data_IF_095538667249
#
_entry.id   IF_095538667249
#
_cell.length_a   1.000
_cell.length_b   1.000
_cell.length_c   1.000
_cell.angle_alpha   90.00
_cell.angle_beta   90.00
_cell.angle_gamma   90.00
#
_symmetry.space_group_name_H-M   'P 1'
#
loop_
_entity.id
_entity.type
_entity.pdbx_description
1 polymer ?
#
# COMPACT_ATOMS: atom_id res chain seq x y z
N UNK A 1 1.32 32.90 20.26
CA UNK A 1 1.67 31.63 20.98
C UNK A 1 2.96 30.81 20.48
N UNK A 2 4.07 30.23 21.25
CA UNK A 2 5.49 30.18 21.20
C UNK A 2 5.50 28.29 21.13
N UNK A 3 6.36 28.32 20.01
CA UNK A 3 6.50 26.70 19.79
C UNK A 3 7.08 26.23 21.24
N UNK A 4 7.80 26.33 22.07
CA UNK A 4 8.58 26.56 23.28
C UNK A 4 7.78 25.63 24.05
N UNK A 5 6.65 26.61 24.31
CA UNK A 5 5.76 26.34 25.39
C UNK A 5 5.06 25.25 24.90
N UNK A 6 4.72 24.92 23.70
CA UNK A 6 3.90 24.10 23.25
C UNK A 6 4.20 23.03 23.14
N UNK A 7 5.96 22.36 23.06
CA UNK A 7 6.86 21.48 22.93
C UNK A 7 6.70 20.92 24.51
N UNK A 8 6.65 21.80 25.71
CA UNK A 8 6.91 21.98 27.05
C UNK A 8 5.30 21.29 27.28
N UNK A 9 4.67 21.97 27.07
CA UNK A 9 3.19 21.23 27.70
C UNK A 9 3.18 19.61 27.17
N UNK A 10 3.65 19.33 26.33
CA UNK A 10 2.96 17.89 25.84
C UNK A 10 4.20 17.56 25.94
N UNK A 11 5.76 17.73 26.60
CA UNK A 11 6.40 16.96 26.94
C UNK A 11 6.09 16.27 28.74
N UNK A 12 5.21 17.40 29.05
CA UNK A 12 4.94 17.46 30.88
C UNK A 12 3.38 16.47 30.77
N UNK A 13 3.08 16.02 29.55
CA UNK A 13 2.75 15.14 29.49
C UNK A 13 0.50 16.06 29.23
N UNK A 14 0.52 17.39 28.99
CA UNK A 14 -0.37 17.67 28.86
C UNK A 14 -1.31 18.04 27.28
N UNK A 15 -2.41 18.19 27.25
CA UNK A 15 -3.13 17.67 26.32
C UNK A 15 -3.40 19.32 25.12
N UNK A 16 -2.87 19.04 24.23
CA UNK A 16 -2.74 19.69 22.99
C UNK A 16 -4.35 20.57 22.92
N UNK A 17 -4.45 21.78 22.62
CA UNK A 17 -5.72 22.60 21.66
C UNK A 17 -5.59 22.31 20.59
N UNK A 18 -6.74 21.87 20.18
CA UNK A 18 -6.99 22.60 18.10
C UNK A 18 -6.59 23.55 18.01
N UNK A 19 -6.21 24.87 18.69
CA UNK A 19 -5.44 26.03 17.99
C UNK A 19 -3.85 25.98 18.26
N UNK A 20 -3.34 24.99 19.11
CA UNK A 20 -2.05 24.87 19.10
C UNK A 20 -1.67 23.48 18.10
N UNK A 21 -2.27 22.94 18.13
CA UNK A 21 -2.09 21.82 16.77
C UNK A 21 -2.43 22.66 15.54
N UNK A 22 -3.37 23.46 15.59
CA UNK A 22 -3.53 24.07 14.05
C UNK A 22 -2.47 25.20 13.68
N UNK A 23 -1.52 26.04 14.82
CA UNK A 23 -0.18 26.76 14.91
C UNK A 23 0.65 26.34 14.56
N UNK A 24 0.56 25.14 14.85
CA UNK A 24 1.97 24.12 14.60
C UNK A 24 2.23 23.68 13.26
N UNK A 25 0.97 22.85 12.93
CA UNK A 25 0.44 22.88 11.62
C UNK A 25 0.52 23.58 10.01
N UNK A 26 0.48 24.78 10.65
CA UNK A 26 0.10 26.12 9.38
C UNK A 26 1.55 26.73 9.54
N UNK A 27 2.35 26.89 10.50
CA UNK A 27 3.30 27.32 10.79
C UNK A 27 4.91 26.69 9.94
N UNK A 28 4.59 25.42 10.22
CA UNK A 28 5.71 24.23 9.61
C UNK A 28 5.01 24.09 8.64
N UNK A 29 4.41 24.11 8.23
CA UNK A 29 3.81 24.49 6.35
C UNK A 29 4.81 24.95 5.38
N UNK A 30 4.45 26.41 6.04
CA UNK A 30 4.69 27.84 6.25
C UNK A 30 6.56 27.81 5.91
N UNK A 31 6.75 26.95 6.40
CA UNK A 31 7.75 27.27 7.15
C UNK A 31 8.71 28.71 7.90
N UNK A 32 7.84 28.71 8.96
CA UNK A 32 7.71 29.86 9.99
C UNK A 32 8.03 28.95 11.29
N UNK A 33 7.72 27.72 11.31
CA UNK A 33 8.76 26.75 12.46
C UNK A 33 9.51 25.84 12.21
N UNK A 34 10.66 25.99 12.08
CA UNK A 34 12.32 25.42 11.72
C UNK A 34 11.47 23.55 12.36
N UNK A 35 12.79 22.74 11.39
CA UNK A 35 12.30 21.73 11.78
C UNK A 35 12.66 20.88 12.90
N UNK A 36 14.19 21.99 14.12
CA UNK A 36 14.49 21.22 15.13
C UNK A 36 12.98 21.43 16.40
N UNK A 37 12.30 22.24 16.35
CA UNK A 37 11.43 22.24 16.71
C UNK A 37 10.21 21.42 16.82
N UNK A 38 9.74 20.71 15.47
CA UNK A 38 8.86 20.29 15.18
C UNK A 38 9.07 19.08 15.57
N UNK A 39 10.57 18.28 15.43
CA UNK A 39 10.99 17.41 15.59
C UNK A 39 11.33 17.21 16.85
N UNK A 40 11.40 18.00 18.13
CA UNK A 40 11.06 17.67 19.45
C UNK A 40 9.87 17.70 20.02
N UNK A 41 8.65 18.28 19.63
CA UNK A 41 7.39 17.75 19.54
C UNK A 41 7.03 16.80 19.43
N UNK A 42 7.02 16.07 17.71
CA UNK A 42 7.27 15.19 17.19
C UNK A 42 7.74 13.42 18.56
N UNK A 43 8.80 14.14 19.40
CA UNK A 43 9.63 13.06 20.12
C UNK A 43 8.74 13.06 21.31
N UNK A 44 8.28 14.23 21.33
CA UNK A 44 7.38 14.31 23.22
C UNK A 44 6.07 13.59 22.51
N UNK A 45 5.56 13.53 21.29
CA UNK A 45 4.40 13.24 20.70
C UNK A 45 4.83 11.44 20.91
N UNK A 46 5.77 10.70 20.65
CA UNK A 46 6.15 9.70 20.63
C UNK A 46 6.20 8.83 21.83
N UNK A 47 6.72 10.06 22.86
CA UNK A 47 6.73 9.45 24.36
C UNK A 47 5.48 9.69 25.11
N UNK A 48 5.06 10.98 24.73
CA UNK A 48 3.82 10.75 25.86
C UNK A 48 2.12 9.91 24.72
N UNK A 49 2.49 10.00 23.73
CA UNK A 49 1.03 9.49 22.56
C UNK A 49 0.65 11.03 21.99
N UNK A 50 -1.32 10.75 21.93
CA UNK A 50 -1.51 11.73 21.65
C UNK A 50 -3.05 11.51 22.40
N UNK A 51 -4.47 12.01 22.79
CA UNK A 51 -5.36 11.52 22.69
C UNK A 51 -6.37 11.80 21.99
N UNK A 52 -7.24 11.24 21.70
CA UNK A 52 -8.39 10.83 20.17
C UNK A 52 -8.81 11.68 19.86
N UNK A 53 -8.67 13.19 20.61
CA UNK A 53 -9.35 14.05 20.46
C UNK A 53 -7.96 14.71 19.53
N UNK A 54 -6.62 14.70 19.98
CA UNK A 54 -5.69 15.69 19.45
C UNK A 54 -5.11 14.87 18.21
N UNK A 55 -5.80 13.30 18.05
CA UNK A 55 -5.05 12.91 16.93
C UNK A 55 -6.23 13.14 15.93
N UNK A 56 -7.30 12.93 16.03
CA UNK A 56 -8.35 13.95 14.80
C UNK A 56 -8.11 15.25 14.35
N UNK A 57 -7.97 15.95 16.05
CA UNK A 57 -7.45 17.59 15.35
C UNK A 57 -6.02 17.58 14.80
N UNK A 58 -5.20 17.06 14.82
CA UNK A 58 -3.83 16.67 14.37
C UNK A 58 -4.49 16.68 12.78
N UNK A 59 -5.17 15.35 12.21
CA UNK A 59 -5.73 14.93 10.89
C UNK A 59 -6.30 15.98 10.47
N UNK A 60 -7.14 16.59 11.04
CA UNK A 60 -8.03 17.40 10.16
C UNK A 60 -7.10 18.78 9.99
N UNK A 61 -5.75 19.64 11.05
CA UNK A 61 -5.53 20.40 10.58
C UNK A 61 -4.34 20.17 9.15
N UNK A 62 -3.77 19.01 9.37
CA UNK A 62 -3.54 18.52 8.32
C UNK A 62 -4.20 18.39 7.01
N UNK A 63 -5.03 18.04 6.87
CA UNK A 63 -6.47 18.00 5.57
C UNK A 63 -6.49 19.11 5.66
N UNK A 64 -6.53 20.18 6.06
CA UNK A 64 -6.52 22.25 5.48
C UNK A 64 -5.53 22.25 5.24
N UNK A 65 -4.26 22.04 5.72
CA UNK A 65 -2.70 22.84 5.27
C UNK A 65 -3.10 22.52 3.89
N UNK A 66 -3.51 22.37 2.89
CA UNK A 66 -3.22 21.99 1.30
C UNK A 66 -5.05 21.73 0.66
N UNK A 67 -5.15 21.58 -0.51
CA UNK A 67 -6.34 21.26 -1.59
C UNK A 67 -6.82 20.15 -0.58
N UNK A 68 -8.06 20.21 -0.76
CA UNK A 68 -9.07 18.85 -0.54
C UNK A 68 -9.98 19.16 -2.10
N UNK A 69 -9.93 17.84 -2.45
CA UNK A 69 -10.59 17.47 -3.72
C UNK A 69 -12.04 17.10 -3.44
N UNK A 70 -13.02 17.93 -4.40
CA UNK A 70 -14.07 17.80 -4.70
C UNK A 70 -14.55 16.89 -5.72
N UNK A 71 -14.87 15.53 -5.44
CA UNK A 71 -15.34 14.52 -6.09
C UNK A 71 -17.01 14.75 -6.75
N UNK A 72 -17.38 15.81 -6.12
CA UNK A 72 -19.18 15.60 -6.99
C UNK A 72 -19.46 15.58 -8.19
N UNK A 73 -18.43 16.18 -9.17
CA UNK A 73 -18.76 16.44 -10.67
C UNK A 73 -18.14 14.88 -11.52
N UNK A 74 -17.56 13.97 -10.36
CA UNK A 74 -18.00 12.29 -10.60
C UNK A 74 -18.96 11.85 -10.62
N UNK A 75 -19.77 10.92 -10.86
CA UNK A 75 -21.11 10.57 -11.05
C UNK A 75 -20.60 8.87 -10.14
N UNK A 76 -21.84 8.70 -9.70
CA UNK A 76 -22.16 7.49 -8.86
C UNK A 76 -21.15 7.47 -7.16
N UNK A 77 -20.67 6.47 -6.74
CA UNK A 77 -20.19 6.54 -5.18
C UNK A 77 -18.66 6.48 -5.81
N UNK A 78 -17.92 7.36 -4.89
CA UNK A 78 -16.39 7.41 -5.22
C UNK A 78 -15.50 6.63 -4.07
N UNK A 79 -15.14 5.51 -4.27
CA UNK A 79 -14.45 4.89 -3.08
C UNK A 79 -12.89 4.85 -3.22
N UNK A 80 -12.15 4.88 -2.41
CA UNK A 80 -10.31 4.62 -2.59
C UNK A 80 -10.38 3.54 -1.11
N UNK A 81 -9.08 2.59 -1.94
CA UNK A 81 -8.33 1.83 -1.29
C UNK A 81 -7.08 2.09 -0.34
N UNK A 82 -6.62 1.83 0.68
CA UNK A 82 -5.19 2.17 1.22
C UNK A 82 -4.60 1.58 1.84
N UNK A 83 -3.78 0.87 1.53
CA UNK A 83 -2.72 -0.18 2.37
C UNK A 83 -1.91 0.29 3.54
N UNK A 84 -1.55 -0.08 4.38
CA UNK A 84 -0.53 -0.02 5.15
C UNK A 84 1.13 0.39 5.35
N UNK A 85 1.18 -0.55 4.07
CA UNK A 85 2.19 -1.11 2.82
C UNK A 85 2.89 -2.03 3.84
N UNK A 86 3.62 -3.17 2.85
CA UNK A 86 3.64 -4.53 2.48
C UNK A 86 4.86 -4.82 1.72
N UNK A 87 5.01 -6.22 1.61
CA UNK A 87 5.81 -6.78 0.71
C UNK A 87 5.16 -7.68 -0.73
N UNK A 88 5.03 -7.27 -1.46
CA UNK A 88 4.65 -7.89 -2.78
C UNK A 88 3.01 -7.25 -2.55
N UNK A 89 2.99 -6.23 -2.49
CA UNK A 89 1.71 -5.38 -2.44
C UNK A 89 1.25 -5.04 -3.65
N UNK A 90 0.64 -5.67 -4.80
CA UNK A 90 -0.28 -4.96 -5.98
C UNK A 90 -1.76 -5.47 -5.98
N UNK A 91 -2.27 -5.09 -4.51
CA UNK A 91 -3.35 -5.14 -4.65
C UNK A 91 -4.48 -4.41 -5.57
N UNK A 92 -3.63 -2.99 -5.63
CA UNK A 92 -4.17 -2.06 -6.33
C UNK A 92 -4.97 -2.43 -7.98
N UNK A 93 -3.76 -2.76 -8.54
CA UNK A 93 -3.75 -3.03 -9.51
C UNK A 93 -4.67 -4.38 -10.36
N UNK A 94 -5.67 -5.45 -8.91
CA UNK A 94 -6.29 -5.91 -9.48
C UNK A 94 -7.72 -5.41 -8.82
N UNK A 95 -7.63 -4.75 -7.97
CA UNK A 95 -9.15 -5.00 -6.94
C UNK A 95 -9.76 -3.72 -8.01
N UNK A 96 -9.06 -2.32 -8.09
CA UNK A 96 -9.58 -1.10 -8.89
C UNK A 96 -10.48 -1.76 -9.97
N UNK A 97 -9.90 -1.95 -11.22
CA UNK A 97 -10.82 -2.42 -11.96
C UNK A 97 -11.59 -3.57 -11.59
N UNK A 98 -11.49 -4.45 -10.91
CA UNK A 98 -12.65 -5.80 -10.49
C UNK A 98 -13.85 -4.73 -10.06
N UNK A 99 -13.81 -3.83 -8.96
CA UNK A 99 -14.51 -2.48 -8.45
C UNK A 99 -15.25 -2.14 -9.74
N UNK A 100 -14.38 -1.36 -10.38
CA UNK A 100 -14.56 -0.02 -11.21
C UNK A 100 -15.77 -1.16 -12.40
N UNK A 101 -16.01 -2.37 -12.67
CA UNK A 101 -16.55 -3.25 -13.54
C UNK A 101 -18.28 -3.17 -12.61
N UNK A 102 -18.17 -2.82 -11.49
CA UNK A 102 -19.22 -2.71 -10.87
C UNK A 102 -19.99 -1.51 -10.68
N UNK A 103 -19.69 -0.30 -11.19
CA UNK A 103 -20.02 0.71 -11.42
C UNK A 103 -19.38 1.68 -9.78
N UNK A 104 -18.81 1.16 -9.39
CA UNK A 104 -17.80 1.73 -7.94
C UNK A 104 -17.00 2.93 -8.67
N UNK A 105 -16.62 4.18 -8.71
CA UNK A 105 -15.50 5.09 -9.17
C UNK A 105 -14.52 4.92 -7.83
N UNK A 106 -13.20 4.69 -8.42
CA UNK A 106 -11.97 3.82 -7.48
C UNK A 106 -11.13 5.13 -8.05
N UNK A 107 -11.34 6.63 -7.20
CA UNK A 107 -10.67 7.74 -7.26
C UNK A 107 -9.24 7.87 -6.49
N UNK A 108 -7.99 6.83 -6.59
CA UNK A 108 -6.84 6.95 -6.11
C UNK A 108 -5.19 7.68 -6.41
N UNK A 109 -5.67 8.25 -5.31
CA UNK A 109 -3.83 8.80 -5.28
C UNK A 109 -3.27 7.80 -4.64
N UNK A 110 -1.49 7.64 -5.39
CA UNK A 110 -0.87 6.66 -4.60
C UNK A 110 0.73 7.36 -4.65
N UNK A 111 1.48 6.40 -4.49
CA UNK A 111 2.72 7.02 -3.84
C UNK A 111 3.71 6.02 -4.03
N UNK A 112 5.13 6.55 -4.78
CA UNK A 112 6.46 5.50 -4.82
C UNK A 112 6.74 4.59 -3.72
N UNK A 113 7.43 3.55 -4.04
CA UNK A 113 8.18 2.83 -3.03
C UNK A 113 9.24 3.60 -2.50
N UNK A 114 9.61 3.23 -1.47
CA UNK A 114 11.25 3.32 -0.43
C UNK A 114 11.61 2.17 0.18
N UNK A 115 12.77 2.03 0.17
CA UNK A 115 12.88 0.85 1.35
C UNK A 115 12.52 -0.51 0.60
N UNK A 116 12.53 -1.32 1.50
CA UNK A 116 11.96 -2.92 1.48
C UNK A 116 10.20 -2.85 0.51
N UNK A 117 9.52 -1.88 0.95
CA UNK A 117 7.93 -1.90 0.36
C UNK A 117 7.99 -1.20 -1.42
N UNK A 118 7.72 -2.05 -2.02
CA UNK A 118 7.45 -1.74 -3.81
C UNK A 118 6.14 -0.41 -4.13
N UNK A 119 6.55 0.51 -4.60
CA UNK A 119 5.37 1.66 -4.85
C UNK A 119 4.67 0.92 -5.94
N UNK A 120 3.02 1.42 -6.02
CA UNK A 120 2.13 1.23 -7.25
C UNK A 120 2.24 2.01 -8.43
N UNK A 121 3.15 3.34 -7.89
CA UNK A 121 3.48 3.88 -9.43
C UNK A 121 4.53 3.78 -9.99
N UNK A 122 5.81 2.78 -9.56
CA UNK A 122 6.57 2.38 -9.86
C UNK A 122 6.18 1.00 -10.28
N UNK A 123 5.34 0.37 -9.97
CA UNK A 123 4.80 -1.08 -10.95
C UNK A 123 4.43 -0.31 -12.35
N UNK A 124 3.28 0.61 -11.79
CA UNK A 124 3.00 1.02 -13.28
C UNK A 124 3.98 1.55 -14.39
N UNK A 125 5.00 2.15 -14.39
CA UNK A 125 5.78 2.46 -15.19
C UNK A 125 6.69 1.59 -15.59
N UNK A 126 6.57 0.04 -15.53
CA UNK A 126 6.47 -0.87 -15.82
C UNK A 126 5.87 -0.92 -17.38
N UNK A 127 4.83 -0.53 -17.31
CA UNK A 127 4.19 -0.44 -18.80
C UNK A 127 5.12 0.88 -19.82
N UNK A 128 5.18 0.29 -20.89
CA UNK A 128 5.66 1.46 -21.71
C UNK A 128 4.66 2.64 -22.12
N UNK A 129 5.46 4.11 -21.88
CA UNK A 129 5.13 5.37 -22.27
C UNK A 129 3.89 5.91 -20.92
N UNK A 130 3.67 4.71 -19.89
CA UNK A 130 2.48 5.14 -18.80
C UNK A 130 3.04 6.15 -18.18
N UNK A 131 2.05 7.06 -17.97
CA UNK A 131 2.35 8.50 -17.06
C UNK A 131 1.41 8.68 -15.83
N UNK A 132 2.36 8.27 -14.92
CA UNK A 132 1.57 8.54 -13.52
C UNK A 132 1.47 9.82 -13.00
N UNK A 133 1.44 11.12 -13.78
CA UNK A 133 1.23 12.36 -13.21
C UNK A 133 -0.11 12.75 -14.40
N UNK A 134 -0.86 13.05 -13.31
CA UNK A 134 -2.12 13.68 -14.36
C UNK A 134 -2.68 15.36 -13.54
N UNK A 135 -3.23 15.82 -14.42
CA UNK A 135 -3.97 17.17 -14.17
C UNK A 135 -5.12 16.67 -13.27
N UNK A 136 -5.14 17.62 -11.87
CA UNK A 136 -6.53 17.24 -11.70
C UNK A 136 -7.84 17.12 -12.94
N UNK A 137 -7.78 17.59 -13.49
CA UNK A 137 -8.67 17.92 -14.75
C UNK A 137 -8.73 16.73 -15.02
N UNK A 138 -7.61 15.96 -15.45
CA UNK A 138 -7.19 14.62 -16.33
C UNK A 138 -7.56 13.70 -15.32
N UNK A 139 -7.48 13.50 -14.16
CA UNK A 139 -7.70 12.65 -12.99
C UNK A 139 -9.03 12.12 -12.92
N UNK A 140 -10.07 13.64 -12.69
CA UNK A 140 -11.32 13.38 -13.12
C UNK A 140 -12.06 12.45 -13.55
N UNK A 141 -12.20 13.12 -15.18
CA UNK A 141 -12.33 12.87 -16.25
C UNK A 141 -12.18 10.93 -16.81
N UNK A 142 -10.88 10.89 -16.35
CA UNK A 142 -10.67 9.77 -16.21
C UNK A 142 -11.37 8.74 -15.19
N UNK A 143 -11.11 9.32 -14.02
CA UNK A 143 -12.46 8.00 -12.99
C UNK A 143 -13.62 8.17 -13.62
N UNK A 144 -13.96 9.21 -14.72
CA UNK A 144 -15.88 9.20 -14.90
C UNK A 144 -15.87 8.33 -16.18
N UNK A 145 -14.56 8.34 -17.30
CA UNK A 145 -14.95 7.46 -18.55
C UNK A 145 -14.41 6.28 -18.12
N UNK A 146 -13.08 5.58 -17.50
CA UNK A 146 -12.69 4.23 -17.15
C UNK A 146 -13.28 4.21 -15.81
N UNK A 147 -14.28 4.36 -14.84
CA UNK A 147 -14.25 3.85 -13.64
C UNK A 147 -13.11 4.06 -12.49
N UNK A 148 -12.17 4.49 -13.23
CA UNK A 148 -11.08 4.62 -12.13
C UNK A 148 -9.74 4.92 -12.69
N UNK A 149 -9.27 6.15 -11.95
CA UNK A 149 -7.48 6.32 -12.12
C UNK A 149 -6.45 5.82 -11.00
N UNK A 150 -5.52 6.04 -11.44
CA UNK A 150 -4.27 6.35 -10.32
C UNK A 150 -3.09 7.22 -10.68
N UNK A 151 -2.95 7.60 -9.57
CA UNK A 151 -2.22 9.23 -9.84
C UNK A 151 -1.43 9.11 -9.12
N UNK A 152 0.21 10.30 -8.89
CA UNK A 152 0.96 10.30 -8.08
C UNK A 152 -0.13 11.63 -7.09
N UNK A 153 0.22 12.12 -5.99
CA UNK A 153 -0.37 12.91 -5.09
C UNK A 153 0.10 14.27 -5.81
N UNK A 154 -0.50 15.01 -5.81
CA UNK A 154 0.02 16.49 -6.02
C UNK A 154 0.58 17.28 -4.79
N UNK A 155 1.37 17.77 -5.69
CA UNK A 155 2.29 19.07 -4.34
C UNK A 155 1.60 20.32 -3.67
N UNK A 156 0.13 20.07 -4.02
CA UNK A 156 -0.64 20.78 -2.82
C UNK A 156 -1.79 19.84 -1.82
N UNK A 157 -1.58 18.71 -1.93
CA UNK A 157 -2.34 17.77 -1.36
C UNK A 157 -2.03 17.14 -0.32
N UNK A 158 -2.42 17.67 1.18
CA UNK A 158 -1.73 17.08 2.59
C UNK A 158 -0.52 17.74 2.49
N UNK A 159 0.33 19.12 2.33
CA UNK A 159 1.23 19.31 2.28
C UNK A 159 1.91 19.51 3.47
N UNK A 160 1.58 19.56 4.39
CA UNK A 160 1.68 19.27 5.94
C UNK A 160 2.27 17.95 6.04
N UNK A 161 1.94 16.82 5.56
CA UNK A 161 2.16 15.48 5.84
C UNK A 161 3.81 15.20 4.88
N UNK A 162 3.30 15.58 3.78
CA UNK A 162 4.75 15.61 2.89
C UNK A 162 6.31 16.02 3.79
N UNK A 163 6.00 17.50 4.47
CA UNK A 163 6.84 17.66 5.56
C UNK A 163 6.98 16.84 6.92
N UNK A 164 6.06 16.91 7.50
CA UNK A 164 5.92 15.83 8.69
C UNK A 164 6.23 14.25 8.43
N UNK A 165 6.25 13.87 7.69
CA UNK A 165 6.64 12.44 7.16
C UNK A 165 8.36 12.36 6.79
N UNK A 166 9.20 12.86 6.08
CA UNK A 166 10.49 13.53 5.36
C UNK A 166 11.04 13.38 6.81
N UNK A 167 10.48 14.40 7.78
CA UNK A 167 10.70 14.77 8.69
C UNK A 167 11.12 13.28 9.77
N UNK A 168 10.07 12.92 10.04
CA UNK A 168 9.61 11.62 10.81
C UNK A 168 10.63 10.90 10.23
N UNK A 169 10.96 10.19 9.15
CA UNK A 169 11.92 9.10 8.46
C UNK A 169 13.34 9.44 9.15
N UNK A 170 13.86 10.81 9.30
CA UNK A 170 14.97 10.83 9.54
C UNK A 170 15.07 11.23 11.48
N UNK A 171 14.47 11.22 11.95
CA UNK A 171 14.21 11.21 13.52
C UNK A 171 13.81 10.59 14.30
N UNK A 172 13.29 9.07 13.91
CA UNK A 172 12.91 8.01 14.41
C UNK A 172 11.36 8.00 15.67
N UNK A 173 10.67 9.19 14.36
CA UNK A 173 9.48 9.17 15.15
C UNK A 173 8.55 8.69 14.25
N UNK A 174 8.77 8.16 13.08
CA UNK A 174 7.76 7.13 12.14
C UNK A 174 7.12 6.52 13.03
N UNK A 175 7.26 5.32 13.86
CA UNK A 175 6.94 4.43 14.79
C UNK A 175 6.33 5.17 15.68
N UNK A 176 4.66 6.05 15.74
CA UNK A 176 3.63 6.50 16.61
C UNK A 176 2.34 6.54 16.20
N UNK A 177 1.57 5.92 17.06
CA UNK A 177 0.00 5.44 16.81
C UNK A 177 -0.33 6.89 16.21
N UNK A 178 -0.46 7.60 16.73
CA UNK A 178 -1.43 8.79 16.58
C UNK A 178 -0.52 9.42 15.07
N UNK A 179 0.58 9.72 15.07
CA UNK A 179 1.23 10.27 13.88
C UNK A 179 1.05 9.27 12.78
N UNK A 180 0.97 7.96 12.89
CA UNK A 180 0.72 7.04 11.20
C UNK A 180 -0.49 7.55 10.82
N UNK A 181 -1.65 7.26 12.14
CA UNK A 181 -3.15 7.44 11.86
C UNK A 181 -3.41 8.91 10.99
N UNK A 182 -2.66 9.99 11.80
CA UNK A 182 -2.85 11.24 11.10
C UNK A 182 -2.53 10.99 9.51
N UNK A 183 -0.80 11.02 9.75
CA UNK A 183 -0.86 10.75 8.21
C UNK A 183 -1.64 9.93 7.02
N UNK A 184 -2.28 9.10 7.46
CA UNK A 184 -2.53 8.13 6.44
C UNK A 184 -4.21 8.58 6.26
N UNK A 185 -4.93 9.14 7.70
CA UNK A 185 -5.90 9.84 7.21
C UNK A 185 -6.16 11.09 7.08
N UNK A 186 -5.32 11.60 6.95
CA UNK A 186 -5.25 13.29 6.64
C UNK A 186 -4.90 12.97 4.79
N UNK A 187 -4.51 12.58 3.83
CA UNK A 187 -4.47 12.06 2.83
C UNK A 187 -6.12 11.23 2.12
N UNK A 188 -6.37 10.18 2.67
CA UNK A 188 -7.55 10.30 2.21
C UNK A 188 -8.53 10.80 2.47
N UNK A 189 -8.89 11.76 3.70
CA UNK A 189 -10.12 12.62 3.62
C UNK A 189 -9.72 13.64 2.49
N UNK A 190 -8.88 14.17 2.28
CA UNK A 190 -8.17 15.05 1.73
C UNK A 190 -8.86 14.84 0.29
N UNK A 191 -8.26 13.79 -0.38
CA UNK A 191 -8.67 12.85 -1.47
C UNK A 191 -9.94 12.82 -1.93
N UNK A 192 -11.01 13.31 -0.77
CA UNK A 192 -12.39 13.47 -0.73
C UNK A 192 -13.44 11.94 -1.07
N UNK A 193 -12.91 10.80 -1.29
CA UNK A 193 -13.95 9.47 -1.54
C UNK A 193 -14.92 9.88 -0.23
N UNK A 194 -16.11 8.86 -0.91
CA UNK A 194 -17.12 9.07 0.04
C UNK A 194 -17.29 7.37 0.83
N UNK A 195 -16.64 6.66 0.20
CA UNK A 195 -15.78 5.00 0.74
C UNK A 195 -14.72 4.87 0.71
N UNK A 196 -13.84 4.75 2.13
CA UNK A 196 -12.69 4.26 2.24
C UNK A 196 -12.19 3.12 2.71
N UNK A 197 -11.48 2.14 2.08
CA UNK A 197 -10.86 0.69 2.36
C UNK A 197 -9.86 0.79 2.94
N UNK A 198 -9.65 0.33 4.67
CA UNK A 198 -8.18 0.32 5.02
C UNK A 198 -7.59 -1.21 4.78
N UNK A 199 -6.82 -1.26 4.39
CA UNK A 199 -5.87 -2.81 4.44
C UNK A 199 -4.35 -2.81 5.23
N UNK A 200 -4.93 -2.97 6.73
CA UNK A 200 -4.16 -3.01 7.64
C UNK A 200 -3.09 -4.20 7.67
N UNK A 201 -2.21 -4.13 7.35
CA UNK A 201 -0.68 -4.93 7.29
C UNK A 201 -0.50 -5.53 8.98
N UNK A 202 -0.66 -6.69 9.07
CA UNK A 202 0.34 -7.46 10.22
C UNK A 202 1.11 -8.34 10.13
N UNK A 203 2.39 -8.09 10.81
CA UNK A 203 3.60 -9.52 10.58
C UNK A 203 4.38 -8.65 10.57
N UNK A 204 5.40 -9.48 10.63
CA UNK A 204 6.53 -9.30 10.04
C UNK A 204 7.49 -8.55 8.99
N UNK A 205 6.28 -8.60 7.49
CA UNK A 205 6.49 -7.50 6.95
C UNK A 205 5.87 -6.37 6.91
N UNK A 206 5.42 -6.13 8.24
CA UNK A 206 4.31 -5.04 8.15
C UNK A 206 5.08 -3.98 9.02
N UNK A 207 4.64 -2.64 9.08
CA UNK A 207 4.43 -1.79 10.01
C UNK A 207 4.33 -2.32 11.64
N UNK A 208 3.05 -2.94 11.81
CA UNK A 208 2.19 -2.82 12.81
C UNK A 208 2.72 -4.96 12.90
N UNK A 209 3.33 -4.87 14.13
CA UNK A 209 4.02 -6.34 14.29
C UNK A 209 3.03 -7.48 14.90
N UNK A 210 2.04 -6.86 15.79
CA UNK A 210 0.97 -7.39 16.44
C UNK A 210 -0.28 -7.44 15.78
N UNK A 211 -0.80 -7.78 16.27
CA UNK A 211 -2.43 -7.70 15.91
C UNK A 211 -3.03 -6.66 16.89
N UNK A 212 -2.66 -6.79 18.15
CA UNK A 212 -3.60 -6.01 18.80
C UNK A 212 -2.70 -4.59 18.44
N UNK A 213 -1.69 -4.44 18.13
CA UNK A 213 -1.10 -3.02 17.13
C UNK A 213 -2.40 -2.47 16.11
N UNK A 214 -2.37 -3.60 15.18
CA UNK A 214 -3.48 -3.28 13.88
C UNK A 214 -4.37 -3.47 14.11
N UNK A 215 -5.04 -3.81 15.20
CA UNK A 215 -6.45 -3.47 15.37
C UNK A 215 -6.73 -2.39 15.80
N UNK A 216 -5.94 -1.70 16.75
CA UNK A 216 -5.92 -0.30 17.40
C UNK A 216 -6.05 0.44 16.01
N UNK A 217 -4.89 0.37 15.30
CA UNK A 217 -4.86 1.40 14.12
C UNK A 217 -5.77 1.61 13.05
N UNK A 218 -6.48 0.22 12.74
CA UNK A 218 -7.28 0.23 12.51
C UNK A 218 -8.79 0.61 13.13
N UNK A 219 -9.13 0.69 14.54
CA UNK A 219 -9.75 1.46 14.96
C UNK A 219 -9.84 3.14 14.89
N UNK A 220 -8.93 3.51 15.21
CA UNK A 220 -8.25 4.91 14.98
C UNK A 220 -8.81 5.41 13.98
N UNK A 221 -8.38 4.84 12.55
CA UNK A 221 -8.60 4.86 11.34
C UNK A 221 -10.31 5.66 11.06
N UNK A 222 -10.74 4.26 11.32
CA UNK A 222 -12.12 3.60 10.91
C UNK A 222 -12.99 5.31 11.67
N UNK A 223 -12.86 5.19 12.90
CA UNK A 223 -13.33 6.02 13.82
C UNK A 223 -13.36 7.38 13.38
N UNK A 224 -11.85 7.84 12.47
CA UNK A 224 -11.78 9.16 12.30
C UNK A 224 -12.55 9.46 10.53
N UNK A 225 -12.73 8.67 10.02
CA UNK A 225 -13.18 8.31 8.98
C UNK A 225 -14.75 8.62 9.61
N UNK A 226 -15.74 8.01 9.94
CA UNK A 226 -16.61 8.29 10.51
C UNK A 226 -16.83 9.73 11.08
N UNK A 227 -16.56 9.84 11.81
CA UNK A 227 -16.13 11.31 12.06
C UNK A 227 -16.49 12.62 11.47
N UNK A 228 -15.90 11.86 9.96
CA UNK A 228 -15.77 13.18 8.63
C UNK A 228 -16.84 12.76 8.28
N UNK A 229 -17.86 11.88 8.67
CA UNK A 229 -19.24 11.34 7.57
C UNK A 229 -18.95 10.70 6.42
N UNK A 230 -17.20 9.52 6.19
CA UNK A 230 -16.97 8.91 5.73
C UNK A 230 -17.36 7.48 6.33
N UNK A 231 -17.84 6.58 5.36
CA UNK A 231 -17.94 4.92 5.16
C UNK A 231 -16.61 4.50 5.24
N UNK A 232 -16.13 4.17 6.15
CA UNK A 232 -14.65 3.87 6.52
C UNK A 232 -14.61 2.23 7.04
N UNK A 233 -14.06 1.44 6.18
CA UNK A 233 -13.77 -0.19 6.71
C UNK A 233 -12.16 -0.39 6.69
N UNK A 234 -11.79 -1.09 7.79
CA UNK A 234 -10.67 -1.60 7.72
C UNK A 234 -10.51 -3.29 8.00
N UNK A 235 -9.53 -3.61 6.62
CA UNK A 235 -9.42 -5.03 7.12
C UNK A 235 -8.26 -5.23 7.69
N UNK A 236 -7.62 -6.02 8.58
CA UNK A 236 -6.67 -6.37 9.47
C UNK A 236 -6.14 -7.92 8.63
N UNK A 237 -4.76 -7.61 7.57
CA UNK A 237 -4.43 -8.79 6.76
C UNK A 237 -2.82 -9.26 7.18
N UNK A 238 -2.50 -10.52 6.96
CA UNK A 238 -1.21 -11.19 7.41
C UNK A 238 -0.35 -10.34 5.97
N UNK A 239 0.60 -10.31 6.89
CA UNK A 239 1.70 -9.76 6.00
C UNK A 239 3.15 -10.62 6.71
N UNK A 240 3.41 -11.82 7.36
CA UNK A 240 4.26 -12.49 7.85
C UNK A 240 5.01 -13.20 6.78
N UNK A 241 4.49 -13.04 5.41
CA UNK A 241 5.40 -13.65 4.22
C UNK A 241 4.54 -12.59 2.75
N UNK A 242 5.16 -12.55 2.17
CA UNK A 242 5.28 -11.87 1.12
C UNK A 242 3.62 -11.58 0.53
N UNK A 243 3.14 -10.99 0.05
CA UNK A 243 1.78 -10.67 -0.51
C UNK A 243 1.85 -11.79 -2.17
N UNK A 244 0.86 -12.85 -2.46
CA UNK A 244 1.16 -13.24 -4.00
C UNK A 244 2.78 -14.02 -3.84
N UNK A 245 3.23 -14.39 -5.33
CA UNK A 245 4.44 -14.74 -5.36
C UNK A 245 5.62 -14.02 -5.87
N UNK A 246 5.28 -12.69 -6.84
CA UNK A 246 6.08 -12.24 -7.37
C UNK A 246 6.03 -10.68 -6.45
N UNK A 247 7.80 -10.39 -5.95
CA UNK A 247 8.40 -9.09 -5.53
C UNK A 247 9.07 -8.69 -6.70
N UNK A 248 8.97 -7.18 -7.08
CA UNK A 248 9.22 -6.72 -8.01
C UNK A 248 8.55 -6.16 -9.33
N UNK A 249 8.83 -4.71 -9.76
CA UNK A 249 8.28 -3.82 -10.42
C UNK A 249 7.15 -4.42 -11.56
N UNK A 250 7.73 -5.23 -12.56
CA UNK A 250 7.27 -5.86 -13.63
C UNK A 250 6.63 -7.00 -13.23
N UNK A 251 7.73 -7.89 -12.66
CA UNK A 251 6.78 -9.16 -12.15
C UNK A 251 5.51 -9.03 -11.07
N UNK A 252 5.30 -8.09 -10.52
CA UNK A 252 4.29 -7.73 -9.98
C UNK A 252 3.04 -7.73 -10.69
N UNK A 253 3.47 -6.77 -11.34
CA UNK A 253 2.77 -6.32 -12.75
C UNK A 253 1.97 -7.56 -13.70
N UNK A 254 2.53 -8.34 -14.09
CA UNK A 254 2.62 -9.46 -15.04
C UNK A 254 1.63 -10.82 -13.79
N UNK A 255 2.01 -11.27 -12.46
CA UNK A 255 1.26 -11.72 -11.23
C UNK A 255 -0.02 -11.01 -11.40
N UNK A 256 -0.66 -9.32 -11.04
CA UNK A 256 -1.42 -8.70 -11.31
C UNK A 256 -2.62 -9.10 -12.49
N UNK A 257 -1.99 -9.42 -13.89
CA UNK A 257 -2.26 -9.64 -14.86
C UNK A 257 -2.58 -11.10 -15.36
N UNK A 258 -2.28 -11.90 -14.46
CA UNK A 258 -2.25 -13.11 -14.08
C UNK A 258 -3.44 -13.46 -13.39
N UNK A 259 -3.42 -12.46 -12.52
CA UNK A 259 -4.75 -12.69 -11.39
C UNK A 259 -6.53 -12.65 -12.42
N UNK A 260 -5.74 -11.31 -13.15
CA UNK A 260 -6.97 -10.64 -13.95
C UNK A 260 -7.79 -11.47 -15.31
N UNK A 261 -6.64 -12.18 -15.56
CA UNK A 261 -7.05 -13.47 -16.25
C UNK A 261 -7.96 -14.89 -16.23
N UNK A 262 -7.76 -14.79 -14.36
CA UNK A 262 -8.05 -15.99 -13.88
C UNK A 262 -7.20 -16.72 -13.83
N UNK A 263 -5.91 -16.91 -14.21
CA UNK A 263 -4.88 -18.00 -14.33
C UNK A 263 -4.00 -17.58 -12.97
N UNK A 264 -4.48 -16.94 -11.77
CA UNK A 264 -3.93 -17.01 -10.54
C UNK A 264 -5.21 -16.58 -9.76
N UNK A 265 -5.06 -17.54 -8.44
CA UNK A 265 -6.09 -17.25 -6.94
C UNK A 265 -4.53 -16.88 -5.77
N UNK A 266 -4.98 -18.01 -4.77
CA UNK A 266 -4.22 -17.26 -3.65
C UNK A 266 -4.82 -16.32 -2.78
N UNK A 267 -3.98 -16.10 -1.55
CA UNK A 267 -3.92 -14.87 -1.13
C UNK A 267 -3.92 -13.60 -1.52
N UNK A 268 -3.69 -13.33 -2.98
CA UNK A 268 -3.66 -12.07 -3.88
C UNK A 268 -5.14 -11.93 -3.99
N UNK A 269 -5.65 -13.05 -4.33
CA UNK A 269 -7.40 -12.81 -5.08
C UNK A 269 -8.59 -12.90 -3.77
N UNK A 270 -8.01 -13.71 -2.45
CA UNK A 270 -8.36 -13.28 -1.38
C UNK A 270 -8.22 -12.32 -1.00
N UNK A 271 -7.46 -11.80 -0.56
CA UNK A 271 -7.37 -9.86 -0.41
C UNK A 271 -8.12 -9.36 -1.28
N UNK A 272 -8.07 -9.24 -2.54
CA UNK A 272 -8.70 -8.99 -3.66
C UNK A 272 -10.49 -8.87 -3.50
N UNK A 273 -10.74 -10.30 -3.37
CA UNK A 273 -12.31 -10.47 -2.80
C UNK A 273 -13.23 -10.01 -1.72
N UNK A 274 -12.02 -9.84 -0.62
CA UNK A 274 -12.44 -9.71 0.74
C UNK A 274 -12.87 -7.92 1.23
N UNK A 275 -11.60 -7.06 0.32
CA UNK A 275 -11.62 -5.30 0.24
C UNK A 275 -12.46 -5.04 -0.64
N UNK A 276 -12.66 -5.86 -1.44
CA UNK A 276 -13.41 -5.01 -2.84
C UNK A 276 -15.09 -5.53 -2.16
N UNK A 277 -15.53 -6.96 -1.24
CA UNK A 277 -16.76 -6.41 -1.10
C UNK A 277 -16.89 -5.93 0.02
N UNK A 278 -15.67 -5.34 0.96
CA UNK A 278 -16.13 -3.99 1.59
C UNK A 278 -16.48 -2.67 0.67
N UNK A 279 -15.78 -2.73 0.04
CA UNK A 279 -15.75 -2.00 -1.04
C UNK A 279 -17.48 -1.59 -1.57
N UNK A 280 -18.10 -2.75 -2.33
CA UNK A 280 -19.12 -3.02 -3.26
C UNK A 280 -20.48 -3.17 -2.35
N UNK A 281 -19.92 -3.39 -1.34
CA UNK A 281 -21.34 -3.56 0.39
C UNK A 281 -21.45 -1.96 0.75
N UNK A 282 -20.46 -0.74 0.79
CA UNK A 282 -20.43 -0.19 1.42
C UNK A 282 -21.01 1.18 0.80
N UNK A 283 -20.49 0.97 -0.44
CA UNK A 283 -21.04 1.77 -2.10
C UNK A 283 -22.48 1.53 -1.86
N UNK A 284 -22.82 0.28 -1.78
CA UNK A 284 -24.31 -0.03 -1.86
C UNK A 284 -24.61 -0.89 -3.47
N UNK A 285 -23.41 -1.05 -3.64
CA UNK A 285 -23.41 -1.93 -5.47
C UNK A 285 -23.25 -3.45 -4.35
N UNK A 286 -23.58 -3.57 -3.70
CA UNK A 286 -23.70 -5.09 -3.35
C UNK A 286 -24.89 -5.21 -2.20
N UNK A 287 -25.58 -5.96 -1.58
CA UNK A 287 -26.27 -6.66 -1.00
C UNK A 287 -25.72 -7.14 0.36
N UNK A 288 -24.50 -7.28 0.53
CA UNK A 288 -23.74 -8.13 1.02
C UNK A 288 -22.37 -8.68 0.99
N UNK A 289 -21.63 -9.73 1.72
CA UNK A 289 -20.38 -10.05 1.41
C UNK A 289 -20.63 -11.23 -0.13
N UNK A 290 -21.53 -11.68 0.15
CA UNK A 290 -21.35 -13.31 -0.52
C UNK A 290 -21.94 -12.73 -2.38
N UNK A 291 -22.88 -11.47 -2.44
CA UNK A 291 -22.80 -11.11 -3.61
C UNK A 291 -22.17 -10.59 -4.03
N UNK A 292 -21.52 -9.53 -3.72
CA UNK A 292 -20.22 -8.90 -3.95
C UNK A 292 -18.65 -9.64 -4.44
N UNK A 293 -18.56 -10.75 -3.71
CA UNK A 293 -17.67 -11.67 -3.83
C UNK A 293 -18.14 -12.66 -5.26
N UNK A 294 -18.77 -12.47 -5.57
CA UNK A 294 -19.70 -13.40 -7.34
C UNK A 294 -19.47 -12.45 -8.27
N UNK A 295 -20.16 -10.83 -7.72
CA UNK A 295 -19.44 -10.41 -8.53
C UNK A 295 -18.26 -9.91 -9.12
N UNK A 296 -17.16 -9.85 -8.27
CA UNK A 296 -15.73 -9.67 -8.35
C UNK A 296 -15.57 -11.10 -8.94
N UNK A 297 -15.80 -11.55 -8.75
CA UNK A 297 -15.05 -13.12 -9.12
C UNK A 297 -16.05 -13.27 -10.70
N UNK A 298 -17.15 -12.60 -11.20
CA UNK A 298 -17.42 -12.42 -12.40
C UNK A 298 -17.20 -11.81 -13.03
N UNK A 299 -16.15 -11.02 -12.52
CA UNK A 299 -15.86 -9.99 -13.44
C UNK A 299 -14.53 -10.33 -14.00
N UNK A 300 -14.02 -11.04 -13.37
CA UNK A 300 -12.64 -11.78 -13.57
C UNK A 300 -12.75 -13.02 -15.07
N UNK A 301 -13.76 -13.97 -14.71
CA UNK A 301 -14.17 -14.88 -15.52
C UNK A 301 -15.00 -14.38 -16.89
N UNK A 302 -15.59 -13.28 -17.13
CA UNK A 302 -16.12 -12.43 -17.85
C UNK A 302 -14.63 -11.77 -18.80
N UNK A 303 -13.68 -11.58 -18.16
CA UNK A 303 -12.43 -10.60 -18.71
C UNK A 303 -12.90 -9.50 -18.52
N UNK A 304 -14.03 -8.78 -17.73
CA UNK A 304 -14.29 -7.03 -17.97
C UNK A 304 -13.38 -6.43 -16.79
N UNK A 305 -12.82 -6.94 -16.21
CA UNK A 305 -11.93 -7.03 -15.13
C UNK A 305 -10.48 -6.17 -16.04
N UNK A 306 -10.09 -7.05 -16.69
CA UNK A 306 -8.68 -7.04 -17.57
C UNK A 306 -8.84 -5.95 -18.63
N UNK A 307 -10.11 -6.12 -19.47
CA UNK A 307 -10.47 -4.89 -20.16
C UNK A 307 -10.24 -4.00 -19.54
N UNK A 308 -11.15 -3.58 -18.27
CA UNK A 308 -11.11 -2.27 -18.00
C UNK A 308 -9.52 -2.20 -17.24
N UNK A 309 -8.20 -2.39 -17.09
CA UNK A 309 -7.54 -2.17 -16.75
C UNK A 309 -6.88 -2.26 -18.00
N UNK A 310 -6.93 -2.44 -18.88
CA UNK A 310 -6.43 -2.07 -20.37
C UNK A 310 -6.72 -0.59 -20.55
N UNK A 311 -7.87 -0.22 -20.66
CA UNK A 311 -8.28 0.97 -21.12
C UNK A 311 -7.59 2.19 -20.11
N UNK A 312 -7.49 1.85 -18.74
CA UNK A 312 -7.08 2.03 -17.96
C UNK A 312 -5.33 2.94 -18.35
N UNK A 313 -4.57 1.44 -18.19
CA UNK A 313 -3.11 1.66 -19.40
C UNK A 313 -3.05 2.40 -20.53
N UNK A 314 -3.91 2.36 -21.27
CA UNK A 314 -4.26 3.07 -22.41
C UNK A 314 -4.64 4.83 -21.99
N UNK A 315 -5.59 4.75 -21.35
CA UNK A 315 -5.77 6.50 -20.80
C UNK A 315 -4.94 7.38 -20.24
N UNK A 316 -4.12 6.81 -19.75
CA UNK A 316 -2.87 7.20 -19.31
C UNK A 316 -1.14 7.16 -19.87
N UNK A 317 -1.25 6.52 -21.19
CA UNK A 317 -0.05 6.90 -22.25
C UNK A 317 0.21 5.36 -22.57
N UNK A 318 0.08 4.47 -21.19
CA UNK A 318 0.79 3.33 -21.57
C UNK A 318 0.13 2.85 -22.58
N UNK A 319 1.30 1.58 -22.94
CA UNK A 319 1.23 0.44 -24.19
C UNK A 319 0.28 -0.62 -23.33
N UNK A 320 -1.06 -0.41 -24.00
CA UNK A 320 -2.51 -1.59 -23.79
C UNK A 320 -2.27 -2.89 -24.25
N UNK A 321 -1.03 -3.36 -25.24
CA UNK A 321 -0.57 -4.42 -25.53
C UNK A 321 -0.09 -5.40 -24.55
N UNK A 322 0.99 -4.54 -23.72
CA UNK A 322 1.48 -5.58 -22.47
C UNK A 322 0.16 -6.19 -21.49
N UNK A 323 -0.87 -5.69 -21.49
CA UNK A 323 -1.58 -6.02 -20.70
C UNK A 323 -2.12 -7.32 -21.04
N UNK A 324 -2.27 -7.76 -22.48
CA UNK A 324 -2.52 -8.78 -22.79
C UNK A 324 -1.41 -9.87 -23.05
N UNK A 325 -0.03 -9.31 -23.47
CA UNK A 325 1.03 -10.07 -23.40
C UNK A 325 1.72 -9.22 -22.72
N UNK A 326 2.00 -9.93 -21.72
CA UNK A 326 2.93 -9.59 -20.33
C UNK A 326 4.34 -10.16 -20.64
N UNK A 327 4.82 -10.65 -21.42
CA UNK A 327 6.57 -11.51 -22.50
C UNK A 327 6.79 -9.73 -22.23
N UNK A 328 5.98 -8.78 -23.29
CA UNK A 328 6.39 -7.17 -23.50
C UNK A 328 7.49 -6.72 -22.66
N UNK A 329 6.67 -6.75 -21.08
CA UNK A 329 6.45 -6.09 -20.34
C UNK A 329 8.42 -6.39 -20.14
N UNK A 330 9.22 -4.86 -18.91
CA UNK A 330 10.98 -5.49 -18.71
C UNK A 330 10.68 -6.68 -18.32
N UNK A 331 12.12 -7.49 -18.86
CA UNK A 331 12.32 -8.23 -18.71
C UNK A 331 14.03 -8.47 -17.95
N UNK A 332 14.14 -9.05 -16.99
CA UNK A 332 15.63 -9.01 -16.60
C UNK A 332 16.50 -10.16 -17.58
N UNK A 333 17.71 -10.01 -17.70
CA UNK A 333 18.60 -10.82 -18.56
C UNK A 333 19.11 -12.19 -18.25
N UNK A 334 18.94 -12.49 -16.92
CA UNK A 334 19.23 -13.47 -15.78
C UNK A 334 18.79 -13.78 -14.72
N UNK A 335 18.08 -15.38 -14.55
CA UNK A 335 17.27 -15.98 -14.04
C UNK A 335 18.18 -17.44 -13.39
N UNK A 336 17.81 -17.46 -12.30
CA UNK A 336 18.78 -18.26 -11.12
C UNK A 336 17.65 -18.83 -9.93
N UNK A 337 17.57 -19.95 -10.34
CA UNK A 337 16.62 -20.96 -8.87
C UNK A 337 17.77 -20.52 -7.17
N UNK A 338 16.64 -20.72 -6.81
CA UNK A 338 17.06 -20.63 -5.24
C UNK A 338 16.63 -22.29 -4.57
N UNK A 339 17.88 -22.75 -4.35
CA UNK A 339 17.74 -24.33 -4.00
C UNK A 339 17.70 -24.20 -2.31
N UNK A 340 16.24 -25.30 -2.29
CA UNK A 340 16.67 -25.33 -0.57
C UNK A 340 17.40 -26.05 0.24
N UNK A 341 17.66 -25.74 1.45
CA UNK A 341 18.95 -26.05 1.93
C UNK A 341 19.24 -27.56 2.58
N UNK A 342 17.18 -28.24 2.44
CA UNK A 342 16.75 -29.19 3.38
C UNK A 342 15.19 -29.63 2.85
N UNK A 343 14.84 -30.54 2.87
CA UNK A 343 13.72 -31.16 2.82
C UNK A 343 12.98 -30.97 4.11
N UNK A 344 11.73 -30.47 3.82
CA UNK A 344 10.70 -30.14 5.38
C UNK A 344 9.63 -29.45 4.97
N UNK A 345 9.10 -28.66 5.33
CA UNK A 345 8.15 -27.58 5.11
C UNK A 345 8.48 -26.20 6.09
N UNK A 346 7.80 -25.05 4.67
CA UNK A 346 8.45 -23.46 5.06
C UNK A 346 7.78 -23.52 6.34
N UNK A 347 8.94 -23.29 7.22
CA UNK A 347 7.86 -22.74 8.54
C UNK A 347 8.26 -21.34 8.69
N UNK A 348 8.99 -20.11 8.17
CA UNK A 348 8.83 -19.04 8.50
C UNK A 348 9.67 -18.21 6.60
N UNK A 349 8.90 -17.37 6.53
CA UNK A 349 9.89 -16.72 5.69
C UNK A 349 10.24 -14.98 5.84
N UNK A 350 11.07 -14.27 5.94
CA UNK A 350 11.27 -13.40 6.31
C UNK A 350 10.75 -12.49 5.11
N UNK A 351 9.50 -11.82 5.61
CA UNK A 351 9.02 -11.41 4.24
C UNK A 351 9.71 -9.99 4.37
N UNK A 352 10.18 -9.03 5.39
CA UNK A 352 10.87 -8.07 5.30
C UNK A 352 12.49 -7.96 4.32
N UNK A 353 12.86 -8.97 4.54
CA UNK A 353 14.52 -9.80 3.96
C UNK A 353 14.10 -10.05 2.83
N UNK A 354 12.80 -10.56 2.57
CA UNK A 354 12.95 -10.33 0.95
C UNK A 354 12.14 -9.02 0.17
N UNK A 355 11.57 -8.70 0.50
CA UNK A 355 11.40 -7.03 -0.18
C UNK A 355 13.13 -6.49 0.04
N UNK A 356 14.11 -6.36 1.08
CA UNK A 356 15.26 -6.30 1.11
C UNK A 356 16.00 -6.76 -0.28
N UNK A 357 15.91 -7.94 -0.24
CA UNK A 357 16.60 -8.61 -1.72
C UNK A 357 16.19 -7.83 -3.02
N UNK A 358 15.29 -8.13 -2.42
CA UNK A 358 14.25 -7.21 -4.41
C UNK A 358 14.74 -5.95 -4.46
N UNK A 359 15.01 -5.02 -3.54
CA UNK A 359 15.37 -3.85 -3.48
C UNK A 359 17.37 -4.01 -3.75
N UNK A 360 18.15 -4.57 -3.24
CA UNK A 360 19.36 -4.87 -3.58
C UNK A 360 19.69 -5.53 -5.08
N UNK A 361 18.71 -5.93 -5.73
CA UNK A 361 18.38 -6.23 -7.10
C UNK A 361 18.13 -4.97 -7.94
N UNK A 362 18.14 -3.95 -7.24
CA UNK A 362 17.45 -2.65 -7.97
C UNK A 362 16.56 -2.42 -7.97
N UNK A 363 15.20 -3.35 -7.45
CA UNK A 363 13.59 -2.79 -7.68
C UNK A 363 13.38 -1.71 -7.03
N UNK A 364 13.93 -1.60 -6.07
CA UNK A 364 13.15 -0.61 -4.92
C UNK A 364 14.82 0.88 -4.59
N UNK A 365 13.91 1.55 -4.10
CA UNK A 365 14.89 3.00 -4.06
C UNK A 365 15.68 2.27 -2.72
N UNK A 366 17.30 2.74 -1.96
CA UNK A 366 17.62 3.16 -1.41
C UNK A 366 17.59 4.18 -0.85
N UNK A 367 17.83 5.56 -1.97
CA UNK A 367 17.53 6.72 -1.34
C UNK A 367 16.59 7.39 -2.09
N UNK A 368 16.10 8.62 -1.87
CA UNK A 368 15.48 9.15 -3.36
C UNK A 368 15.48 9.26 -4.62
N UNK A 369 17.38 9.50 -4.68
CA UNK A 369 17.35 9.57 -6.02
C UNK A 369 18.06 8.23 -6.87
N UNK A 370 17.57 7.24 -6.37
CA UNK A 370 17.98 5.98 -6.88
C UNK A 370 17.39 5.74 -7.50
N UNK A 371 17.97 5.09 -8.54
CA UNK A 371 17.03 4.60 -10.00
C UNK A 371 16.61 3.07 -9.45
N UNK A 372 15.41 2.69 -10.18
CA UNK A 372 14.84 1.49 -9.85
C UNK A 372 15.03 0.43 -11.42
N UNK A 373 15.57 -0.27 -11.35
CA UNK A 373 15.50 -1.38 -12.47
C UNK A 373 14.18 -2.05 -12.66
N UNK A 374 13.21 -1.80 -13.34
CA UNK A 374 11.73 -2.44 -13.60
C UNK A 374 11.58 -3.71 -13.98
N UNK A 375 12.73 -4.25 -14.46
CA UNK A 375 12.83 -6.10 -14.63
C UNK A 375 13.69 -7.27 -13.27
N UNK A 376 13.76 -6.57 -12.27
CA UNK A 376 14.46 -7.18 -11.68
C UNK A 376 13.83 -7.43 -10.32
N UNK A 377 13.65 -8.17 -9.27
CA UNK A 377 12.76 -9.20 -8.82
C UNK A 377 13.24 -10.94 -8.22
N UNK A 378 11.79 -10.95 -8.07
CA UNK A 378 11.77 -12.65 -7.14
C UNK A 378 10.70 -12.76 -7.29
N UNK A 379 10.59 -14.31 -7.66
CA UNK A 379 9.23 -14.91 -7.93
C UNK A 379 9.56 -16.16 -6.66
N UNK A 380 8.53 -16.51 -5.74
CA UNK A 380 8.23 -17.52 -4.77
C UNK A 380 8.08 -18.64 -5.43
N UNK A 381 8.17 -19.68 -5.62
CA UNK A 381 7.58 -20.89 -5.71
C UNK A 381 6.58 -22.25 -4.15
N UNK A 382 7.39 -21.46 -3.13
CA UNK A 382 6.92 -21.97 -1.98
C UNK A 382 6.67 -21.18 -0.99
N UNK A 383 5.17 -21.36 -0.26
CA UNK A 383 4.75 -20.25 0.47
C UNK A 383 4.79 -20.83 2.17
N UNK A 384 4.81 -20.21 3.04
CA UNK A 384 4.08 -20.58 4.34
C UNK A 384 3.86 -21.83 4.58
N UNK A 385 4.16 -23.05 4.99
CA UNK A 385 3.27 -24.54 5.28
C UNK A 385 3.31 -25.49 3.93
N UNK A 386 4.06 -25.00 2.89
CA UNK A 386 4.34 -25.69 1.52
C UNK A 386 5.45 -26.64 2.30
N UNK A 387 5.76 -27.85 1.49
CA UNK A 387 6.00 -29.02 1.63
C UNK A 387 7.40 -29.09 0.64
N UNK A 388 8.73 -29.19 0.93
CA UNK A 388 9.80 -29.09 0.00
C UNK A 388 10.82 -29.74 -0.04
N UNK A 389 11.38 -30.24 -0.83
CA UNK A 389 12.87 -31.27 -0.66
C UNK A 389 13.78 -30.42 -0.84
N UNK A 390 15.08 -31.10 -0.21
CA UNK A 390 16.42 -30.76 -0.38
C UNK A 390 16.78 -30.68 -2.14
N UNK A 391 17.51 -29.14 -2.45
CA UNK A 391 17.83 -28.90 -3.71
C UNK A 391 16.25 -28.21 -4.44
N UNK A 392 14.98 -28.18 -4.22
CA UNK A 392 13.93 -28.04 -5.32
C UNK A 392 13.89 -26.40 -5.08
N UNK A 393 13.29 -25.73 -6.13
CA UNK A 393 13.66 -24.49 -6.07
C UNK A 393 12.30 -24.11 -4.85
N UNK A 394 12.86 -22.83 -4.24
CA UNK A 394 11.97 -21.86 -3.30
C UNK A 394 11.63 -20.85 -4.10
N UNK A 395 12.61 -20.19 -5.12
CA UNK A 395 12.77 -19.34 -5.61
C UNK A 395 12.83 -18.94 -7.28
N UNK A 396 12.65 -18.11 -8.05
CA UNK A 396 13.04 -17.67 -9.10
C UNK A 396 13.83 -16.21 -8.83
N UNK A 397 14.86 -15.92 -8.90
CA UNK A 397 15.80 -14.55 -8.86
C UNK A 397 15.62 -13.82 -9.92
N UNK A 398 15.50 -12.69 -10.34
CA UNK A 398 15.53 -12.02 -11.50
C UNK A 398 16.87 -11.21 -11.54
N UNK A 399 17.40 -10.97 -12.18
CA UNK A 399 18.84 -10.29 -11.79
C UNK A 399 19.15 -9.57 -13.37
N UNK A 400 19.61 -8.16 -13.15
CA UNK A 400 20.44 -7.65 -14.80
C UNK A 400 21.75 -8.55 -14.76
N UNK A 401 22.61 -9.41 -14.25
CA UNK A 401 23.62 -9.76 -14.15
C UNK A 401 23.85 -11.45 -13.31
N UNK A 402 24.94 -12.16 -13.36
CA UNK A 402 25.12 -13.23 -12.44
C UNK A 402 25.72 -13.08 -10.75
N UNK A 403 26.61 -11.97 -11.06
CA UNK A 403 27.08 -11.32 -9.93
C UNK A 403 25.62 -11.06 -8.58
N UNK A 404 24.97 -10.17 -9.08
CA UNK A 404 23.43 -9.78 -8.18
C UNK A 404 22.64 -10.67 -8.07
N UNK A 405 22.37 -12.30 -8.96
CA UNK A 405 21.91 -12.85 -8.89
C UNK A 405 22.42 -13.74 -7.90
N UNK A 406 23.86 -13.93 -7.65
CA UNK A 406 24.12 -15.03 -6.80
C UNK A 406 23.97 -14.23 -5.55
N UNK A 407 24.44 -13.29 -5.42
CA UNK A 407 23.98 -12.44 -3.80
C UNK A 407 22.52 -12.56 -3.68
N UNK A 408 21.66 -12.63 -4.18
CA UNK A 408 20.47 -12.72 -4.15
C UNK A 408 20.05 -13.80 -3.94
N UNK A 409 20.25 -14.69 -4.19
CA UNK A 409 19.80 -16.78 -4.06
C UNK A 409 20.28 -16.50 -2.73
N UNK A 410 21.80 -16.37 -2.57
CA UNK A 410 22.21 -16.62 -0.69
C UNK A 410 21.27 -15.82 0.17
N UNK A 411 21.11 -14.55 0.06
CA UNK A 411 20.05 -13.78 0.74
C UNK A 411 18.79 -14.50 1.20
N UNK A 412 17.94 -14.58 -0.29
CA UNK A 412 16.41 -15.28 -0.20
C UNK A 412 16.83 -16.87 0.47
N UNK A 413 17.64 -17.23 0.16
CA UNK A 413 17.97 -18.69 0.94
C UNK A 413 17.63 -18.58 2.55
N UNK A 414 18.55 -17.94 3.07
CA UNK A 414 18.89 -17.39 4.91
C UNK A 414 17.17 -16.35 5.07
N UNK A 415 16.40 -16.08 4.01
CA UNK A 415 15.27 -15.77 4.27
C UNK A 415 13.87 -16.96 4.79
N UNK A 416 14.19 -17.91 4.26
CA UNK A 416 13.36 -19.02 4.77
C UNK A 416 13.98 -20.36 5.58
N UNK A 417 12.88 -20.48 6.84
CA UNK A 417 13.08 -21.70 7.87
C UNK A 417 12.55 -22.94 7.25
N UNK A 418 13.23 -24.03 7.05
CA UNK A 418 12.40 -24.77 6.86
C UNK A 418 12.56 -25.97 7.99
N UNK A 419 11.96 -26.72 8.40
CA UNK A 419 11.55 -27.52 9.51
C UNK A 419 11.18 -29.16 9.20
N UNK A 420 10.84 -29.88 10.12
CA UNK A 420 10.15 -31.59 9.97
C UNK A 420 9.08 -31.59 10.02
N UNK A 421 8.13 -30.13 10.82
CA UNK A 421 6.63 -30.23 10.96
C UNK A 421 6.58 -29.27 10.23
N UNK A 422 5.15 -29.46 9.79
CA UNK A 422 4.39 -28.59 9.13
C UNK A 422 3.43 -27.49 9.91
N UNK A 423 3.66 -25.91 9.85
CA UNK A 423 3.12 -24.89 10.93
C UNK A 423 1.94 -25.09 10.19
N UNK A 424 0.76 -24.16 11.42
CA UNK A 424 -0.24 -24.06 11.30
C UNK A 424 -0.31 -22.59 10.07
N UNK A 425 -1.30 -22.30 8.87
CA UNK A 425 -1.61 -21.26 8.62
C UNK A 425 -2.64 -20.41 9.20
N UNK A 426 -2.08 -19.13 9.89
CA UNK A 426 -3.17 -18.45 10.15
C UNK A 426 -3.81 -17.86 9.10
N UNK A 427 -5.27 -17.83 10.01
CA UNK A 427 -5.95 -17.16 8.69
C UNK A 427 -5.27 -15.64 8.10
N UNK A 428 -6.00 -15.37 6.66
CA UNK A 428 -4.90 -14.49 6.06
C UNK A 428 -5.39 -12.78 6.22
N UNK A 429 -6.87 -13.30 6.49
CA UNK A 429 -7.66 -11.90 6.74
C UNK A 429 -8.30 -12.60 8.09
N UNK A 430 -7.36 -11.23 9.83
CA UNK A 430 -7.41 -11.69 10.64
C UNK A 430 -8.85 -11.17 11.18
N UNK A 431 -8.76 -10.26 10.76
CA UNK A 431 -10.43 -9.08 11.40
C UNK A 431 -10.84 -7.86 10.60
N UNK A 432 -12.35 -7.82 10.51
CA UNK A 432 -12.63 -6.79 9.69
C UNK A 432 -13.79 -5.84 10.76
N UNK A 433 -12.64 -4.46 11.04
CA UNK A 433 -13.55 -3.27 11.60
C UNK A 433 -14.31 -1.92 10.99
N UNK A 434 -15.35 -2.29 11.00
CA UNK A 434 -16.32 -1.17 10.51
C UNK A 434 -17.00 -0.07 11.68
#
# INVERSE_FOLDING_TARGET
>A
MLMTDIIAKKRDGGELTAEEIGFVIDGYTRGEVPDYQVSALLMAIVWRGMTRRETYDLTMAMVRSGDVLDLSSISGVKADKHSTGGVGDKTSLCLLPMVATQGVRMAKMSGRGLGHTGGTLDKLESFAGFKCGLTLEGFFRQVEETGFAIAGQTANLDPADKKLYALRDVTGTVRSMPLIVSSIMSKKLAAGADVIVLDVKCGGGAFMKTEAEARELAREMVEIGKLNGRRTVACITDMDQPLGNAVGNALEVAEALALLRGEYGGDLLELCLTLGSCILTEAGAASGEAEAREKLLDSIKSGAALEKFADFVRSQGGDAREVYEPSLLPQAPVQLEVPAPSSGYVNHIDAMGVGLVSMHLGGGRATKESEIDLSVGLVLHRKLADAVEAGESLATIHARDEESARRAVQQLAAAYEIGPERPERPPFVRDIIR
#
